data_IF_829667239111
#
_entry.id   IF_829667239111
#
_cell.length_a   1.000
_cell.length_b   1.000
_cell.length_c   1.000
_cell.angle_alpha   90.00
_cell.angle_beta   90.00
_cell.angle_gamma   90.00
#
_symmetry.space_group_name_H-M   'P 1'
#
loop_
_entity.id
_entity.type
_entity.pdbx_description
1 polymer ?
#
# COMPACT_ATOMS: atom_id res chain seq x y z
N UNK A 1 10.19 19.76 -0.67
CA UNK A 1 10.03 18.19 -0.49
C UNK A 1 8.37 18.20 -1.08
N UNK A 2 8.61 16.67 -1.40
CA UNK A 2 7.47 16.56 -2.01
C UNK A 2 6.26 15.79 -0.98
N UNK A 3 4.91 15.73 -0.84
CA UNK A 3 4.06 14.49 -0.14
C UNK A 3 3.62 13.45 -0.96
N UNK A 4 3.54 12.04 -1.00
CA UNK A 4 2.48 10.87 -1.48
C UNK A 4 1.57 11.18 -0.30
N UNK A 5 0.81 10.52 -1.53
CA UNK A 5 -0.58 10.56 -0.42
C UNK A 5 -1.22 8.82 -0.97
N UNK A 6 -1.57 7.85 -0.07
CA UNK A 6 -2.40 7.03 0.03
C UNK A 6 -3.48 6.86 1.31
N UNK A 7 -4.61 6.38 0.32
CA UNK A 7 -5.54 5.82 1.69
C UNK A 7 -6.48 4.86 1.11
N UNK A 8 -7.85 4.13 2.04
CA UNK A 8 -9.02 3.84 1.75
C UNK A 8 -10.14 4.87 1.79
N UNK A 9 -9.65 5.63 1.60
CA UNK A 9 -10.96 6.91 1.89
C UNK A 9 -11.76 7.15 0.63
N UNK A 10 -11.49 6.27 -0.14
CA UNK A 10 -12.26 6.43 -1.48
C UNK A 10 -12.40 7.43 -2.46
N UNK A 11 -12.87 7.68 -3.60
CA UNK A 11 -12.76 9.51 -4.12
C UNK A 11 -14.26 9.94 -4.18
N UNK A 12 -15.39 9.54 -3.30
CA UNK A 12 -16.67 9.71 -3.35
C UNK A 12 -16.77 10.85 -1.87
N UNK A 13 -16.20 10.84 -0.68
CA UNK A 13 -16.06 11.36 0.28
C UNK A 13 -15.22 12.46 0.17
N UNK A 14 -15.02 13.11 0.92
CA UNK A 14 -13.90 14.77 1.03
C UNK A 14 -12.56 14.46 2.07
N UNK A 15 -13.07 13.12 2.62
CA UNK A 15 -11.34 13.08 3.61
C UNK A 15 -10.29 13.16 2.83
N UNK A 16 -9.71 12.70 1.72
CA UNK A 16 -8.71 12.50 1.31
C UNK A 16 -8.32 14.54 1.23
N UNK A 17 -9.41 15.34 0.32
CA UNK A 17 -8.58 16.58 0.01
C UNK A 17 -9.06 16.90 1.52
N UNK A 18 -9.68 17.32 2.28
CA UNK A 18 -9.47 17.69 3.84
C UNK A 18 -8.26 17.23 4.15
N UNK A 19 -7.52 16.47 4.28
CA UNK A 19 -6.26 15.55 5.03
C UNK A 19 -4.98 16.70 3.48
N UNK A 20 -5.19 17.11 2.35
CA UNK A 20 -4.60 17.60 1.66
C UNK A 20 -4.52 19.08 2.37
N UNK A 21 -5.83 19.50 2.34
CA UNK A 21 -5.85 21.25 2.79
C UNK A 21 -5.17 21.43 4.10
N UNK A 22 -5.63 20.67 4.91
CA UNK A 22 -4.09 20.61 6.27
C UNK A 22 -2.97 20.53 5.93
N UNK A 23 -2.55 20.01 5.16
CA UNK A 23 -1.10 19.88 4.45
C UNK A 23 -0.37 21.47 3.92
N UNK A 24 -1.41 21.56 2.85
CA UNK A 24 -1.37 23.00 1.89
C UNK A 24 -1.19 24.49 3.29
N UNK A 25 -2.17 24.39 4.39
CA UNK A 25 -2.08 25.36 5.17
C UNK A 25 -1.06 25.17 6.02
N UNK A 26 -0.22 24.14 6.25
CA UNK A 26 1.25 24.14 7.05
C UNK A 26 2.66 24.56 6.02
N UNK A 27 2.12 23.96 4.98
CA UNK A 27 3.09 23.90 4.10
C UNK A 27 3.00 23.80 2.36
N UNK A 28 2.95 25.15 2.55
CA UNK A 28 1.86 25.82 0.53
C UNK A 28 2.12 25.80 -0.36
N UNK A 29 3.93 25.27 -0.57
CA UNK A 29 5.02 24.88 -1.54
C UNK A 29 5.15 23.58 -1.64
N UNK A 30 4.94 22.57 -0.87
CA UNK A 30 4.83 20.95 -1.00
C UNK A 30 3.65 20.78 -1.61
N UNK A 31 4.32 20.21 -2.86
CA UNK A 31 3.20 19.07 -3.51
C UNK A 31 3.11 18.03 -3.17
N UNK A 32 1.67 17.85 -2.85
CA UNK A 32 0.91 16.30 -2.46
C UNK A 32 0.80 15.53 -4.07
N UNK A 33 1.42 14.26 -3.93
CA UNK A 33 0.95 13.40 -5.11
C UNK A 33 0.09 12.59 -4.55
N UNK A 34 -1.31 12.37 -5.21
CA UNK A 34 -2.28 11.46 -4.62
C UNK A 34 -1.85 9.94 -5.61
N UNK A 35 -1.35 8.95 -4.54
CA UNK A 35 -0.95 7.30 -5.26
C UNK A 35 -2.15 6.49 -5.39
N UNK A 36 -3.06 6.90 -4.81
CA UNK A 36 -4.93 6.72 -4.40
C UNK A 36 -5.12 6.51 -3.21
N UNK A 37 -6.76 6.75 -3.59
CA UNK A 37 -7.50 6.82 -2.24
C UNK A 37 -8.42 5.53 -2.23
N UNK A 38 -8.63 4.42 -3.45
CA UNK A 38 -8.82 3.40 -3.98
C UNK A 38 -8.77 1.85 -3.38
N UNK A 39 -8.03 2.12 -2.20
CA UNK A 39 -7.51 0.86 -1.15
C UNK A 39 -9.10 0.63 -0.95
N UNK A 40 -9.54 -1.09 -0.74
CA UNK A 40 -10.69 -1.52 -0.45
C UNK A 40 -10.60 -1.16 1.54
N UNK A 41 -11.81 -0.15 1.87
CA UNK A 41 -12.07 0.05 3.04
C UNK A 41 -11.42 -1.16 4.22
N UNK A 42 -10.67 -0.36 5.24
CA UNK A 42 -9.83 -0.91 5.85
C UNK A 42 -8.93 -2.25 5.74
N UNK A 43 -8.50 -2.48 4.60
CA UNK A 43 -7.55 -3.54 3.47
C UNK A 43 -6.24 -3.21 3.90
N UNK A 44 -5.79 -3.04 5.23
CA UNK A 44 -3.69 -2.64 5.54
C UNK A 44 -3.09 -3.53 4.35
N UNK A 45 -3.58 -4.85 4.03
CA UNK A 45 -2.98 -6.01 3.27
C UNK A 45 -2.56 -5.21 2.22
N UNK A 46 -3.63 -4.68 1.63
CA UNK A 46 -4.07 -4.25 0.08
C UNK A 46 -3.36 -2.98 -0.04
N UNK A 47 -3.24 -2.52 0.85
CA UNK A 47 -2.63 -0.66 1.17
C UNK A 47 -1.50 -0.99 1.11
N UNK A 48 -0.79 -1.66 2.08
CA UNK A 48 0.59 -1.87 2.47
C UNK A 48 1.33 -2.56 1.09
N UNK A 49 0.70 -3.13 0.24
CA UNK A 49 1.44 -3.93 -1.24
C UNK A 49 1.26 -2.52 -2.22
N UNK A 50 0.54 -2.19 -2.32
CA UNK A 50 0.10 -1.08 -3.06
C UNK A 50 1.46 0.09 -2.53
N UNK A 51 1.33 0.73 -1.72
CA UNK A 51 2.45 1.21 -1.38
C UNK A 51 3.68 0.73 -1.92
N UNK A 52 4.28 -0.29 -1.01
CA UNK A 52 5.47 -0.70 -1.38
C UNK A 52 5.83 -0.76 -2.26
N UNK A 53 4.76 -1.28 -3.87
CA UNK A 53 4.87 -1.39 -4.99
C UNK A 53 5.18 0.21 -5.66
N UNK A 54 4.61 0.97 -5.42
CA UNK A 54 4.30 2.89 -6.07
C UNK A 54 5.81 2.94 -4.95
N UNK A 55 6.28 3.78 -4.50
CA UNK A 55 7.12 4.47 -3.62
C UNK A 55 8.46 4.58 -4.67
N UNK A 56 8.91 2.74 -4.71
CA UNK A 56 10.36 2.91 -5.81
C UNK A 56 9.84 4.13 -6.96
N UNK A 57 8.87 4.20 -7.66
CA UNK A 57 8.89 4.86 -8.86
C UNK A 57 8.41 6.59 -8.13
N UNK A 58 8.78 7.00 -6.99
CA UNK A 58 8.40 8.33 -7.04
C UNK A 58 9.93 8.81 -6.11
N UNK A 59 9.47 9.92 -5.91
CA UNK A 59 10.65 11.13 -5.28
C UNK A 59 10.76 10.86 -3.85
N UNK A 60 12.19 10.64 -3.27
CA UNK A 60 12.36 11.09 -1.97
C UNK A 60 11.69 11.68 -1.42
N UNK A 61 11.36 11.57 -0.32
CA UNK A 61 10.54 12.68 0.55
C UNK A 61 9.34 12.40 1.40
N UNK A 62 8.45 12.74 2.02
CA UNK A 62 7.86 12.16 2.78
C UNK A 62 6.40 11.18 2.14
N UNK A 63 6.27 10.01 2.86
CA UNK A 63 4.94 8.83 2.36
C UNK A 63 3.52 9.07 2.99
N UNK A 64 2.97 9.68 3.35
CA UNK A 64 1.71 9.71 3.69
C UNK A 64 0.68 8.30 2.94
N UNK A 65 0.48 7.49 4.39
CA UNK A 65 -0.23 6.32 4.22
C UNK A 65 -1.09 5.86 5.40
N UNK A 66 -2.80 6.10 4.73
CA UNK A 66 -3.58 6.09 5.87
C UNK A 66 -4.94 5.18 5.50
N UNK A 67 -4.48 3.66 5.78
CA UNK A 67 -5.28 2.93 5.92
C UNK A 67 -5.71 2.15 7.47
N UNK A 68 -6.53 2.63 8.56
CA UNK A 68 -6.41 2.79 10.06
C UNK A 68 -8.02 2.07 10.63
N UNK A 69 -8.17 0.90 10.53
CA UNK A 69 -9.33 0.74 11.45
C UNK A 69 -8.92 0.35 12.50
N UNK A 70 -7.70 0.59 13.25
CA UNK A 70 -7.81 1.30 14.56
C UNK A 70 -7.68 2.46 15.17
N UNK A 71 -7.82 3.10 13.81
CA UNK A 71 -7.73 5.01 14.50
C UNK A 71 -9.03 5.07 15.44
N UNK A 72 -8.33 6.10 16.72
CA UNK A 72 -8.82 6.69 17.81
C UNK A 72 -8.59 5.45 19.06
N UNK A 73 -7.99 4.45 18.83
CA UNK A 73 -7.18 3.25 19.75
C UNK A 73 -5.80 3.34 19.82
N UNK A 74 -5.91 2.10 21.01
CA UNK A 74 -4.28 2.20 21.28
C UNK A 74 -2.92 2.18 19.91
N UNK A 75 -3.20 1.94 18.78
CA UNK A 75 -2.58 1.77 17.62
C UNK A 75 -1.29 3.04 17.83
N UNK A 76 -0.19 3.32 17.69
CA UNK A 76 1.18 4.01 17.53
C UNK A 76 0.72 4.77 16.77
N UNK A 77 0.84 6.24 16.39
CA UNK A 77 1.01 6.94 14.49
C UNK A 77 2.67 7.25 14.70
N UNK A 78 3.19 6.69 13.36
CA UNK A 78 4.20 6.39 13.10
C UNK A 78 5.20 7.60 12.23
N UNK A 79 6.56 7.62 12.56
CA UNK A 79 6.98 8.61 11.28
C UNK A 79 8.27 7.64 11.40
N UNK A 80 8.11 6.67 10.13
CA UNK A 80 9.69 5.81 9.18
C UNK A 80 10.72 6.06 8.54
N UNK A 81 12.17 7.03 9.24
CA UNK A 81 13.14 7.03 8.59
C UNK A 81 13.63 6.17 7.37
N UNK A 82 13.72 6.35 6.32
CA UNK A 82 14.12 5.59 5.44
C UNK A 82 14.79 5.98 4.36
N UNK A 83 16.52 6.83 4.95
CA UNK A 83 17.45 7.75 4.26
C UNK A 83 17.03 8.86 3.90
N UNK A 84 17.01 8.96 2.42
CA UNK A 84 16.24 10.60 2.77
C UNK A 84 14.72 10.77 2.31
N UNK A 85 14.06 9.21 3.22
CA UNK A 85 12.36 9.56 2.93
C UNK A 85 12.04 9.12 4.55
N UNK A 86 10.29 9.68 4.66
CA UNK A 86 9.57 9.39 5.49
C UNK A 86 8.56 8.76 5.26
N UNK A 87 8.20 7.31 5.79
CA UNK A 87 6.91 7.34 5.57
C UNK A 87 5.95 7.62 6.86
N UNK A 88 4.78 7.97 6.73
CA UNK A 88 4.10 8.61 7.93
C UNK A 88 2.33 8.08 7.90
N UNK A 89 2.05 6.91 8.90
CA UNK A 89 0.60 6.56 9.11
C UNK A 89 0.89 5.78 10.11
N UNK A 90 -0.30 5.08 10.63
CA UNK A 90 -0.57 3.55 11.86
C UNK A 90 0.20 2.88 11.73
N UNK A 91 1.16 2.52 12.78
CA UNK A 91 1.53 1.24 13.57
C UNK A 91 0.77 0.04 13.26
N UNK A 92 0.13 -0.18 12.01
CA UNK A 92 -0.61 -1.65 11.78
C UNK A 92 -0.32 -2.51 10.63
N UNK A 93 0.98 -2.37 10.48
CA UNK A 93 1.09 -3.17 8.94
C UNK A 93 1.65 -2.51 8.34
N UNK A 94 0.65 -1.33 8.00
CA UNK A 94 0.57 -0.34 6.47
C UNK A 94 1.99 -0.43 6.03
N UNK A 95 2.95 0.48 7.25
CA UNK A 95 4.10 1.25 6.36
C UNK A 95 5.24 -0.03 6.17
N UNK A 96 5.11 -0.80 6.96
CA UNK A 96 6.06 -1.82 6.71
C UNK A 96 7.23 -2.36 5.96
N UNK A 97 6.40 -3.09 5.11
CA UNK A 97 6.72 -3.52 3.82
C UNK A 97 7.62 -2.55 2.90
N UNK A 98 7.07 -1.09 2.76
CA UNK A 98 7.35 0.06 1.63
C UNK A 98 8.87 0.59 2.49
N UNK A 99 9.00 0.48 3.93
CA UNK A 99 10.13 1.04 4.78
C UNK A 99 10.82 0.01 4.78
N UNK A 100 10.57 -1.20 4.54
CA UNK A 100 12.09 -2.70 4.48
C UNK A 100 12.66 -2.57 3.29
N UNK A 101 11.76 -1.73 2.25
CA UNK A 101 12.23 -2.15 0.63
C UNK A 101 13.41 -0.78 0.77
N UNK A 102 13.42 -0.04 1.59
CA UNK A 102 14.01 1.51 1.42
C UNK A 102 15.41 0.67 2.77
N UNK A 103 14.96 0.40 3.84
CA UNK A 103 15.94 0.33 4.93
C UNK A 103 15.12 1.36 5.82
N UNK A 104 15.08 0.81 7.44
CA UNK A 104 14.71 1.58 8.49
C UNK A 104 16.16 2.15 9.29
N UNK A 105 15.72 3.22 9.33
CA UNK A 105 16.85 4.07 10.22
C UNK A 105 16.44 4.80 11.45
N UNK A 106 15.55 4.98 11.77
CA UNK A 106 14.72 5.46 13.11
C UNK A 106 13.23 5.46 13.04
N UNK A 107 12.73 5.20 13.92
CA UNK A 107 11.24 4.88 13.69
C UNK A 107 10.94 6.24 15.20
N UNK A 108 9.93 6.88 14.98
CA UNK A 108 9.31 7.90 15.79
C UNK A 108 7.82 7.23 15.83
N UNK A 109 7.65 7.41 17.12
CA UNK A 109 5.82 7.70 18.06
C UNK A 109 5.63 8.78 18.01
N UNK A 110 5.11 9.59 16.79
CA UNK A 110 3.99 10.91 16.42
C UNK A 110 2.92 10.64 17.08
N UNK A 111 2.63 9.51 18.02
CA UNK A 111 0.88 9.77 18.63
C UNK A 111 0.66 11.72 19.01
N UNK A 112 1.99 11.66 20.36
CA UNK A 112 1.92 13.05 21.18
C UNK A 112 2.36 13.80 20.20
N UNK A 113 2.62 13.83 19.04
CA UNK A 113 3.43 14.91 18.37
C UNK A 113 2.67 16.35 18.61
N UNK A 114 3.60 17.90 18.96
CA UNK A 114 3.25 18.75 19.08
C UNK A 114 2.60 19.77 17.96
N UNK A 115 3.08 18.83 16.93
CA UNK A 115 2.23 18.94 15.18
C UNK A 115 0.78 18.78 14.90
N UNK A 116 0.28 18.07 15.86
CA UNK A 116 -1.78 17.75 15.75
C UNK A 116 -1.69 18.93 15.59
N UNK A 117 -2.83 18.63 14.87
CA UNK A 117 -4.59 19.69 14.98
C UNK A 117 -5.10 19.29 16.13
N UNK A 118 -5.73 20.90 17.02
CA UNK A 118 -6.52 20.95 18.45
C UNK A 118 -7.84 21.17 18.18
N UNK A 119 -8.51 20.45 18.51
CA UNK A 119 -8.75 19.01 19.23
C UNK A 119 -8.77 18.08 18.23
N UNK A 120 -7.98 16.92 18.81
CA UNK A 120 -7.96 15.69 18.04
C UNK A 120 -8.89 14.83 18.00
N UNK A 121 -9.28 14.49 17.02
CA UNK A 121 -10.82 14.08 16.52
C UNK A 121 -10.13 12.02 16.93
N UNK A 122 -10.85 11.56 17.73
CA UNK A 122 -11.02 10.08 17.98
C UNK A 122 -11.52 9.24 16.55
N UNK A 123 -11.53 9.78 15.30
CA UNK A 123 -12.02 8.99 14.01
C UNK A 123 -11.45 9.66 12.95
N UNK A 124 -10.62 10.40 12.91
CA UNK A 124 -9.79 11.08 11.58
C UNK A 124 -8.12 11.55 12.07
N UNK A 125 -7.57 10.81 12.39
CA UNK A 125 -5.93 10.74 12.89
C UNK A 125 -5.69 11.06 11.59
N UNK A 126 -5.94 10.23 10.31
CA UNK A 126 -5.74 11.27 8.83
C UNK A 126 -5.19 12.84 8.95
N UNK A 127 -6.44 13.62 9.53
CA UNK A 127 -6.23 14.75 9.26
C UNK A 127 -5.81 15.45 10.36
N UNK A 128 -5.82 14.85 11.85
CA UNK A 128 -5.68 15.83 12.86
C UNK A 128 -4.10 15.53 13.27
N UNK A 129 -3.43 14.57 12.90
CA UNK A 129 -1.87 13.38 13.10
C UNK A 129 -1.33 13.46 11.86
N UNK A 130 -1.64 13.02 10.93
CA UNK A 130 -0.51 12.29 10.20
C UNK A 130 -0.38 13.56 9.03
N UNK A 131 -1.59 14.21 8.52
CA UNK A 131 -0.98 14.81 8.10
C UNK A 131 -0.66 16.13 7.90
N UNK A 132 -0.84 16.92 9.28
CA UNK A 132 0.26 17.87 10.12
C UNK A 132 1.83 17.38 10.20
N UNK A 133 1.75 16.25 10.65
CA UNK A 133 3.20 15.17 10.52
C UNK A 133 4.23 15.48 9.52
N UNK A 134 3.27 15.13 8.50
CA UNK A 134 3.94 14.74 6.74
C UNK A 134 4.08 16.05 6.36
N UNK A 135 3.64 17.35 6.58
CA UNK A 135 3.98 18.46 6.54
C UNK A 135 5.03 19.05 6.82
N UNK A 136 5.25 19.05 8.46
CA UNK A 136 5.87 19.49 8.85
C UNK A 136 7.78 18.35 8.65
N UNK A 137 7.31 17.73 8.56
CA UNK A 137 7.96 16.63 7.85
C UNK A 137 9.10 17.26 6.45
N UNK A 138 8.17 17.23 5.66
CA UNK A 138 8.37 17.54 4.09
C UNK A 138 8.89 19.10 4.54
N UNK A 139 8.65 19.83 5.00
CA UNK A 139 9.60 21.69 5.76
C UNK A 139 10.67 21.03 6.13
N UNK A 140 11.22 19.91 6.06
CA UNK A 140 12.60 19.57 6.99
C UNK A 140 12.42 19.85 8.79
N UNK A 141 11.82 19.49 9.22
CA UNK A 141 11.30 19.48 10.39
C UNK A 141 12.03 18.04 11.12
N UNK A 142 12.70 18.04 12.44
CA UNK A 142 12.42 16.62 12.99
C UNK A 142 11.14 16.40 13.66
N UNK A 143 11.13 14.65 13.55
CA UNK A 143 9.72 14.89 14.63
C UNK A 143 10.33 14.45 16.23
N UNK A 144 9.66 15.40 16.83
CA UNK A 144 9.65 14.99 18.23
C UNK A 144 8.78 13.87 19.25
N UNK A 145 9.16 13.17 19.45
CA UNK A 145 8.52 11.60 20.15
C UNK A 145 9.22 10.93 20.54
N UNK A 146 8.85 9.77 20.66
CA UNK A 146 9.36 8.64 21.80
C UNK A 146 9.78 7.90 20.25
N UNK A 147 11.27 7.32 20.14
CA UNK A 147 12.13 6.67 19.51
C UNK A 147 11.21 5.23 19.81
N UNK A 148 10.89 4.23 18.56
CA UNK A 148 10.36 3.02 18.56
C UNK A 148 11.50 2.07 17.72
N UNK A 149 11.60 0.94 19.09
CA UNK A 149 12.80 -0.19 17.95
C UNK A 149 11.75 -0.73 16.72
N UNK A 150 12.51 -0.99 16.24
CA UNK A 150 11.83 -1.10 14.48
C UNK A 150 11.72 -3.03 14.75
N UNK A 151 12.10 -3.63 16.25
CA UNK A 151 11.88 -4.89 16.20
C UNK A 151 10.44 -5.17 16.67
N UNK A 152 10.26 -3.79 16.88
CA UNK A 152 8.46 -3.78 17.96
C UNK A 152 7.36 -3.35 17.11
N UNK A 153 7.55 -2.78 15.40
CA UNK A 153 6.64 -2.68 14.67
C UNK A 153 5.74 -3.73 14.35
N UNK A 154 4.48 -3.22 14.36
CA UNK A 154 3.41 -4.30 13.83
C UNK A 154 3.71 -4.68 12.36
N UNK A 155 3.71 -6.19 12.59
CA UNK A 155 3.86 -6.66 11.05
C UNK A 155 2.45 -7.96 10.39
N UNK A 156 2.39 -7.43 9.20
CA UNK A 156 1.12 -8.30 8.94
C UNK A 156 1.75 -9.97 8.88
N UNK A 157 0.12 -10.38 9.11
CA UNK A 157 1.02 -12.14 9.45
C UNK A 157 1.22 -12.69 7.51
N UNK A 158 1.48 -13.67 7.68
CA UNK A 158 2.35 -14.13 6.40
C UNK A 158 1.27 -14.85 5.88
N UNK A 159 1.50 -15.46 4.82
CA UNK A 159 0.15 -16.30 4.08
C UNK A 159 0.71 -17.36 4.47
N UNK A 160 0.24 -18.43 4.07
CA UNK A 160 1.08 -20.01 4.08
C UNK A 160 2.09 -20.37 3.21
N UNK A 161 2.94 -21.34 3.04
CA UNK A 161 3.63 -21.40 2.50
C UNK A 161 3.73 -22.24 1.01
N UNK A 162 3.07 -22.95 1.25
CA UNK A 162 2.29 -24.15 1.16
C UNK A 162 1.04 -23.99 -0.12
N UNK A 163 0.60 -23.24 -0.30
CA UNK A 163 0.11 -22.55 -1.02
C UNK A 163 0.12 -21.56 -1.72
N UNK A 164 -0.57 -20.97 -3.08
CA UNK A 164 -0.64 -19.81 -4.33
C UNK A 164 -1.68 -19.13 -3.55
N UNK A 165 -2.06 -17.88 -3.37
CA UNK A 165 -2.94 -17.05 -3.02
C UNK A 165 -3.42 -16.11 -3.93
N UNK A 166 -4.16 -15.82 -4.62
CA UNK A 166 -4.54 -14.49 -4.66
C UNK A 166 -4.22 -13.74 -3.43
N UNK A 167 -3.37 -12.69 -3.90
CA UNK A 167 -2.54 -11.50 -2.88
C UNK A 167 -3.53 -9.79 -3.10
N UNK A 168 -4.30 -9.94 -4.64
CA UNK A 168 -4.85 -8.74 -4.94
C UNK A 168 -5.46 -8.80 -6.51
N UNK A 169 -6.85 -8.23 -6.11
CA UNK A 169 -7.27 -8.09 -7.85
C UNK A 169 -7.34 -6.59 -8.08
N UNK A 170 -6.58 -6.41 -8.95
CA UNK A 170 -6.67 -4.71 -9.67
C UNK A 170 -8.07 -4.95 -10.48
N UNK A 171 -7.63 -3.15 -10.70
CA UNK A 171 -8.92 -2.45 -11.24
C UNK A 171 -9.49 -3.25 -12.40
N UNK A 172 -8.78 -4.09 -13.06
CA UNK A 172 -8.81 -4.73 -14.38
C UNK A 172 -9.29 -6.27 -14.52
N UNK A 173 -9.60 -6.43 -12.92
CA UNK A 173 -9.72 -8.19 -12.69
C UNK A 173 -8.95 -8.84 -13.08
N UNK A 174 -6.83 -8.59 -13.05
CA UNK A 174 -6.16 -9.51 -12.88
C UNK A 174 -5.82 -9.91 -11.64
N UNK A 175 -5.83 -10.73 -11.54
CA UNK A 175 -5.28 -11.63 -9.86
C UNK A 175 -3.55 -11.41 -10.04
N UNK A 176 -3.41 -11.14 -8.57
CA UNK A 176 -1.99 -11.01 -8.60
C UNK A 176 -1.98 -11.59 -7.28
N UNK A 177 -1.07 -12.72 -7.47
CA UNK A 177 -0.63 -13.79 -6.68
C UNK A 177 0.73 -13.41 -5.83
N UNK A 178 1.13 -14.32 -4.41
CA UNK A 178 2.22 -14.68 -4.26
C UNK A 178 3.19 -16.07 -4.39
N UNK A 179 2.74 -16.32 -6.09
CA UNK A 179 3.67 -17.33 -6.70
C UNK A 179 5.03 -16.95 -7.23
N UNK A 180 5.92 -17.86 -7.40
CA UNK A 180 6.85 -18.05 -8.15
C UNK A 180 6.57 -18.05 -9.80
N UNK A 181 6.70 -17.53 -10.35
CA UNK A 181 6.46 -17.78 -12.08
C UNK A 181 6.86 -19.11 -12.45
N UNK A 182 5.99 -19.41 -12.88
CA UNK A 182 6.17 -21.36 -13.11
C UNK A 182 7.01 -21.36 -14.68
N UNK A 183 7.56 -22.59 -14.59
CA UNK A 183 8.75 -22.77 -15.52
C UNK A 183 7.87 -23.34 -17.23
N UNK A 184 8.50 -22.85 -18.02
CA UNK A 184 8.08 -23.59 -19.67
C UNK A 184 7.08 -22.61 -20.40
N UNK A 185 6.39 -22.62 -21.16
CA UNK A 185 5.35 -22.07 -22.11
C UNK A 185 3.76 -21.98 -21.60
N UNK A 186 3.16 -23.30 -20.66
CA UNK A 186 1.81 -23.53 -20.37
C UNK A 186 1.37 -23.91 -18.83
N UNK A 187 0.82 -23.68 -18.17
CA UNK A 187 0.21 -24.09 -16.40
C UNK A 187 -0.96 -23.88 -16.50
N UNK A 188 -0.87 -25.19 -15.38
CA UNK A 188 -3.01 -25.42 -15.20
C UNK A 188 -3.63 -24.52 -14.41
N UNK A 189 -4.39 -23.60 -14.16
CA UNK A 189 -5.24 -22.41 -13.21
C UNK A 189 -6.53 -22.93 -12.60
N UNK A 190 -6.66 -23.96 -11.54
CA UNK A 190 -8.34 -24.15 -11.86
C UNK A 190 -8.91 -25.21 -12.71
N UNK A 191 -7.54 -26.27 -13.05
CA UNK A 191 -8.42 -26.66 -14.13
C UNK A 191 -8.06 -26.17 -15.64
N UNK A 192 -7.89 -24.50 -15.96
CA UNK A 192 -7.85 -24.21 -17.19
C UNK A 192 -6.30 -24.19 -17.65
N UNK A 193 -6.10 -24.21 -18.93
CA UNK A 193 -5.02 -24.15 -19.65
C UNK A 193 -4.31 -22.38 -19.22
N UNK A 194 -3.53 -22.44 -19.17
CA UNK A 194 -2.89 -21.04 -19.04
C UNK A 194 -1.23 -20.90 -19.42
N UNK A 195 -1.43 -20.00 -20.44
CA UNK A 195 0.31 -19.04 -21.49
C UNK A 195 0.89 -18.41 -20.33
N UNK A 196 1.87 -18.76 -20.15
CA UNK A 196 3.30 -18.50 -19.38
C UNK A 196 3.92 -17.77 -20.36
N UNK A 197 3.45 -15.94 -20.00
CA UNK A 197 3.84 -15.04 -20.93
C UNK A 197 4.37 -13.99 -20.61
N UNK A 198 4.88 -13.05 -21.10
CA UNK A 198 5.84 -11.84 -20.45
C UNK A 198 4.47 -10.71 -20.85
N UNK A 199 3.54 -10.78 -21.40
CA UNK A 199 2.45 -9.74 -21.65
C UNK A 199 0.70 -10.51 -21.99
N UNK A 200 -0.24 -9.61 -21.90
CA UNK A 200 -1.79 -10.19 -21.91
C UNK A 200 -1.68 -10.96 -23.71
N UNK A 201 -0.75 -9.96 -24.84
CA UNK A 201 -0.76 -10.69 -25.89
C UNK A 201 -0.43 -11.76 -26.32
N UNK A 202 0.21 -12.77 -25.12
CA UNK A 202 1.35 -13.66 -25.78
C UNK A 202 0.13 -14.94 -25.60
N UNK A 203 -1.39 -14.31 -24.95
CA UNK A 203 -2.45 -15.26 -25.05
C UNK A 203 -3.41 -15.13 -26.23
N UNK A 204 -3.80 -16.30 -26.29
CA UNK A 204 -4.80 -15.85 -27.55
C UNK A 204 -6.08 -14.56 -26.97
N UNK A 205 -6.89 -13.97 -27.97
CA UNK A 205 -7.64 -13.21 -27.29
C UNK A 205 -9.26 -13.74 -26.54
N UNK A 206 -9.15 -13.44 -25.68
CA UNK A 206 -10.00 -13.80 -24.12
C UNK A 206 -9.65 -15.88 -23.62
N UNK A 207 -7.60 -15.57 -24.21
CA UNK A 207 -7.24 -16.41 -23.21
C UNK A 207 -6.78 -16.30 -21.88
N UNK A 208 -6.23 -16.71 -20.83
CA UNK A 208 -5.44 -16.64 -20.07
C UNK A 208 -4.24 -16.72 -20.12
N UNK A 209 -3.20 -15.62 -19.44
CA UNK A 209 -1.91 -15.21 -19.47
C UNK A 209 -1.39 -15.78 -17.78
N UNK A 210 -0.19 -16.30 -17.69
CA UNK A 210 0.66 -16.04 -16.14
C UNK A 210 1.84 -15.20 -16.23
N UNK A 211 2.24 -14.14 -16.12
CA UNK A 211 3.37 -13.26 -16.25
C UNK A 211 3.93 -12.80 -15.06
N UNK A 212 4.98 -12.09 -15.07
CA UNK A 212 5.67 -11.22 -14.38
C UNK A 212 4.98 -9.54 -14.54
N UNK A 213 4.12 -8.94 -13.51
CA UNK A 213 4.06 -7.56 -14.00
C UNK A 213 4.85 -6.75 -13.72
N UNK A 214 4.72 -5.40 -13.56
CA UNK A 214 5.77 -4.23 -14.00
C UNK A 214 6.11 -3.64 -12.29
N UNK A 215 5.49 -4.63 -10.91
CA UNK A 215 6.36 -4.34 -9.75
C UNK A 215 7.10 -5.91 -9.55
N UNK A 216 7.16 -6.93 -10.77
CA UNK A 216 7.64 -7.91 -10.07
C UNK A 216 7.15 -9.13 -9.44
N UNK A 217 6.12 -8.80 -9.63
CA UNK A 217 5.12 -9.72 -9.31
C UNK A 217 4.15 -10.63 -10.13
N UNK A 218 3.75 -12.29 -9.76
CA UNK A 218 2.96 -12.68 -10.95
C UNK A 218 1.78 -12.30 -10.24
N UNK A 219 1.03 -12.09 -11.70
CA UNK A 219 -0.13 -12.03 -11.78
C UNK A 219 -0.77 -13.02 -12.93
N UNK A 220 -2.49 -13.37 -12.89
CA UNK A 220 -3.05 -14.21 -14.26
C UNK A 220 -3.96 -13.01 -14.38
N UNK A 221 -3.49 -12.97 -15.91
CA UNK A 221 -4.78 -12.00 -16.29
C UNK A 221 -5.60 -12.91 -17.69
N UNK A 222 -6.18 -12.23 -18.16
CA UNK A 222 -7.39 -12.75 -19.60
C UNK A 222 -6.55 -11.75 -20.27
N UNK A 223 -6.13 -11.93 -21.59
CA UNK A 223 -6.26 -11.10 -23.03
C UNK A 223 -7.75 -10.45 -23.18
N UNK A 224 -8.00 -9.53 -22.61
CA UNK A 224 -8.90 -8.41 -23.22
C UNK A 224 -10.07 -8.99 -22.09
N UNK A 225 -10.13 -8.87 -21.15
CA UNK A 225 -10.77 -9.80 -20.12
C UNK A 225 -10.51 -9.58 -18.28
N UNK A 226 -11.18 -9.96 -17.91
CA UNK A 226 -11.64 -10.06 -16.24
C UNK A 226 -10.83 -11.55 -16.08
N UNK A 227 -9.46 -12.14 -15.07
CA UNK A 227 -8.78 -13.38 -14.65
C UNK A 227 -10.24 -13.66 -13.03
N UNK A 228 -9.95 -12.94 -12.48
CA UNK A 228 -11.31 -12.81 -11.24
C UNK A 228 -12.85 -13.21 -11.90
N UNK A 229 -13.43 -12.62 -12.82
CA UNK A 229 -14.48 -12.69 -13.14
C UNK A 229 -14.44 -14.13 -13.86
N UNK A 230 -14.12 -14.71 -14.59
CA UNK A 230 -14.08 -16.16 -15.56
C UNK A 230 -13.26 -16.88 -14.52
N UNK A 231 -12.69 -17.04 -13.81
CA UNK A 231 -11.93 -18.18 -12.96
C UNK A 231 -12.89 -18.08 -11.79
N UNK A 232 -13.87 -17.13 -10.67
CA UNK A 232 -14.64 -16.95 -10.23
C UNK A 232 -13.80 -17.53 -8.93
N UNK A 233 -12.97 -15.85 -8.47
CA UNK A 233 -11.71 -16.17 -7.43
C UNK A 233 -11.78 -14.05 -7.22
N UNK A 234 -11.55 -13.95 -5.93
CA UNK A 234 -11.13 -13.19 -5.19
C UNK A 234 -9.92 -13.01 -4.04
N UNK A 235 -9.63 -11.32 -3.81
CA UNK A 235 -8.47 -11.53 -3.00
C UNK A 235 -8.69 -12.70 -1.79
N UNK A 236 -7.69 -12.95 -1.53
CA UNK A 236 -7.50 -14.33 -0.15
C UNK A 236 -7.87 -15.71 -0.60
N UNK A 237 -8.53 -15.76 -1.60
CA UNK A 237 -8.52 -17.25 -2.58
C UNK A 237 -7.59 -17.61 -2.49
N UNK A 238 -7.47 -19.61 -2.44
CA UNK A 238 -6.72 -20.47 -3.12
C UNK A 238 -6.50 -20.05 -4.33
N UNK A 239 -5.28 -20.48 -5.39
CA UNK A 239 -5.17 -20.72 -6.66
C UNK A 239 -4.20 -21.55 -6.91
N UNK A 240 -4.80 -22.80 -7.34
CA UNK A 240 -4.30 -24.09 -7.64
C UNK A 240 -3.78 -24.38 -8.84
N UNK A 241 -2.21 -24.83 -8.70
CA UNK A 241 -1.13 -24.16 -9.56
C UNK A 241 -0.63 -25.79 -10.16
N UNK A 242 -1.04 -26.52 -11.11
CA UNK A 242 -0.59 -28.06 -11.75
C UNK A 242 -0.03 -27.91 -13.04
#
# INVERSE_FOLDING_TARGET
MFVTFLSDYGPGDEYAGVVEGVIATIAPDVRVIHLGHGVPPQDVRTGARRLARALPFTPAGVHLAVVDPGVGGERRALAIRCGARWLVGPDNGLLVPAAEVFGIDEVVDVSESPWRLQPVSATFHGRDVFGPVAAHLALGATPSGQRVDGASLVRLPALPADKVHVVEVDGFGNLITDAALPPGERVRIGGHEVVVGRTFGDAAPGGLVIYEDSAGDVAVAVNGGSAAARLGVGAGDELELA
#
